data_IF_219157009221
#
_entry.id   IF_219157009221
#
_cell.length_a   1.000
_cell.length_b   1.000
_cell.length_c   1.000
_cell.angle_alpha   90.00
_cell.angle_beta   90.00
_cell.angle_gamma   90.00
#
_symmetry.space_group_name_H-M   'P 1'
#
loop_
_entity.id
_entity.type
_entity.pdbx_description
1 polymer ?
#
# COMPACT_ATOMS: atom_id res chain seq x y z
N UNK A 1 -1.29 8.08 29.35
CA UNK A 1 -2.39 7.48 28.24
C UNK A 1 -3.91 7.33 27.81
N UNK A 2 -4.26 8.07 27.05
CA UNK A 2 -5.36 8.48 26.92
C UNK A 2 -5.84 7.30 26.63
N UNK A 3 -7.46 7.37 27.05
CA UNK A 3 -8.25 5.54 26.42
C UNK A 3 -8.49 5.69 25.10
N UNK A 4 -8.49 7.09 24.21
CA UNK A 4 -8.58 6.72 22.43
C UNK A 4 -7.49 6.33 22.31
N UNK A 5 -6.49 6.17 22.65
CA UNK A 5 -4.81 5.74 22.11
C UNK A 5 -4.75 4.05 22.38
N UNK A 6 -5.87 3.55 22.84
CA UNK A 6 -5.54 2.26 23.35
C UNK A 6 -6.53 1.59 22.11
N UNK A 7 -7.55 2.24 21.41
CA UNK A 7 -8.53 1.41 20.68
C UNK A 7 -7.98 1.80 19.00
N UNK A 8 -7.20 2.69 18.46
CA UNK A 8 -6.23 2.84 17.94
C UNK A 8 -5.38 2.07 17.22
N UNK A 9 -4.66 1.38 18.23
CA UNK A 9 -3.83 0.14 18.07
C UNK A 9 -4.20 -1.24 17.31
N UNK A 10 -5.38 -1.25 17.44
CA UNK A 10 -6.48 -2.45 16.61
C UNK A 10 -6.28 -2.76 15.15
N UNK A 11 -6.54 -1.50 14.90
CA UNK A 11 -6.49 -1.19 13.07
C UNK A 11 -5.07 -0.95 12.22
N UNK A 12 -4.22 -1.63 13.09
CA UNK A 12 -2.78 -0.82 12.22
C UNK A 12 -2.81 -2.03 11.04
N UNK A 13 -2.05 -1.44 9.70
CA UNK A 13 -1.85 -2.61 9.16
C UNK A 13 -0.61 -3.67 9.62
N UNK A 14 -0.92 -5.34 9.57
CA UNK A 14 0.21 -6.12 9.64
C UNK A 14 0.43 -6.64 9.14
N UNK A 15 1.75 -7.44 8.90
CA UNK A 15 2.21 -7.97 7.92
C UNK A 15 1.65 -9.93 8.21
N UNK A 16 0.81 -9.91 8.91
CA UNK A 16 -0.19 -11.21 9.38
C UNK A 16 -0.75 -12.04 8.14
N UNK A 17 -0.76 -11.33 6.30
CA UNK A 17 -1.04 -12.25 5.48
C UNK A 17 0.19 -12.78 4.97
N UNK A 18 0.92 -12.03 4.94
CA UNK A 18 2.69 -11.81 4.21
C UNK A 18 3.03 -12.96 5.06
N UNK A 19 3.16 -12.89 6.31
CA UNK A 19 3.69 -13.96 6.70
C UNK A 19 3.52 -15.45 7.21
N UNK A 20 1.89 -15.56 6.84
CA UNK A 20 1.50 -17.20 5.96
C UNK A 20 2.08 -17.22 5.00
N UNK A 21 1.91 -16.90 4.05
CA UNK A 21 2.63 -17.02 2.59
C UNK A 21 4.18 -17.02 2.25
N UNK A 22 4.66 -16.32 3.16
CA UNK A 22 6.00 -16.60 3.56
C UNK A 22 6.53 -17.46 4.20
N UNK A 23 5.73 -18.06 5.43
CA UNK A 23 5.64 -19.27 5.81
C UNK A 23 4.86 -20.61 4.74
N UNK A 24 4.06 -20.30 3.78
CA UNK A 24 3.87 -21.35 2.68
C UNK A 24 4.87 -21.27 2.09
N UNK A 25 5.86 -21.13 1.99
CA UNK A 25 7.13 -20.81 0.49
C UNK A 25 7.28 -19.87 0.07
N UNK A 26 6.34 -19.29 0.20
CA UNK A 26 6.76 -17.87 -1.09
C UNK A 26 7.76 -17.11 -0.78
N UNK A 27 8.16 -16.96 -1.90
CA UNK A 27 9.14 -15.97 -1.59
C UNK A 27 9.05 -14.02 -2.11
N UNK A 28 8.25 -14.23 -2.82
CA UNK A 28 8.17 -12.63 -3.32
C UNK A 28 6.45 -12.54 -3.02
N UNK A 29 6.02 -11.43 -1.87
CA UNK A 29 4.73 -11.41 -1.72
C UNK A 29 4.61 -10.07 -2.30
N UNK A 30 3.45 -9.78 -3.32
CA UNK A 30 3.33 -8.35 -3.79
C UNK A 30 1.48 -7.84 -3.18
N UNK A 31 2.45 -6.42 -2.26
CA UNK A 31 0.91 -5.61 -2.40
C UNK A 31 0.32 -5.27 -3.20
N UNK A 32 -0.76 -4.91 -3.22
CA UNK A 32 -1.49 -4.52 -4.89
C UNK A 32 -2.78 -3.17 -4.13
N UNK A 33 -2.78 -1.77 -4.26
CA UNK A 33 -3.72 -1.20 -4.11
C UNK A 33 -4.05 0.04 -5.07
N UNK A 34 -5.23 0.29 -5.75
CA UNK A 34 -5.97 1.40 -6.22
C UNK A 34 -6.08 2.55 -5.92
N UNK A 35 -6.40 3.95 -6.92
CA UNK A 35 -6.30 5.21 -6.52
C UNK A 35 -7.43 5.25 -7.50
N UNK A 36 -8.55 6.61 -7.99
CA UNK A 36 -9.08 6.76 -8.83
C UNK A 36 -10.34 5.97 -9.10
N UNK A 37 -10.90 4.89 -8.66
CA UNK A 37 -11.78 3.73 -8.19
C UNK A 37 -12.98 4.85 -7.89
N UNK A 38 -13.94 5.21 -8.68
CA UNK A 38 -15.22 5.93 -7.73
C UNK A 38 -14.92 7.59 -8.65
N UNK A 39 -13.87 8.19 -8.99
CA UNK A 39 -13.60 9.02 -9.42
C UNK A 39 -14.40 9.71 -10.81
N UNK A 40 -15.02 10.85 -10.56
CA UNK A 40 -15.84 11.07 -11.87
C UNK A 40 -15.07 11.53 -13.64
N UNK A 41 -13.50 11.64 -13.08
CA UNK A 41 -12.77 11.58 -14.20
C UNK A 41 -11.20 10.89 -13.69
N UNK A 42 -11.04 10.79 -15.36
CA UNK A 42 -9.16 10.56 -15.15
C UNK A 42 -9.05 8.59 -14.88
N UNK A 43 -7.91 7.89 -15.22
CA UNK A 43 -7.89 6.46 -15.13
C UNK A 43 -7.69 6.50 -13.86
N UNK A 44 -7.73 4.84 -13.58
CA UNK A 44 -7.51 4.19 -12.96
C UNK A 44 -6.23 4.03 -12.31
N UNK A 45 -5.45 4.04 -11.12
CA UNK A 45 -3.98 4.06 -11.27
C UNK A 45 -3.37 2.99 -10.21
N UNK A 46 -3.03 1.97 -10.14
CA UNK A 46 -3.08 0.34 -9.21
C UNK A 46 -0.90 0.74 -8.95
N UNK A 47 -0.84 0.72 -7.96
CA UNK A 47 0.26 0.84 -6.80
C UNK A 47 0.61 -0.71 -6.76
N UNK A 48 2.14 -1.31 -7.05
CA UNK A 48 2.42 -2.57 -6.38
C UNK A 48 3.71 -2.19 -5.92
N UNK A 49 3.51 -3.03 -4.59
CA UNK A 49 4.93 -3.71 -3.65
C UNK A 49 5.20 -4.69 -3.89
N UNK A 50 6.57 -5.25 -3.88
CA UNK A 50 7.62 -6.39 -3.06
C UNK A 50 8.20 -5.34 -2.24
N UNK A 51 7.79 -6.02 -1.16
CA UNK A 51 8.98 -5.91 0.31
C UNK A 51 10.04 -7.23 0.63
N UNK A 52 11.04 -6.60 0.97
CA UNK A 52 11.49 -7.70 1.81
C UNK A 52 11.12 -8.51 2.94
N UNK A 53 11.19 -8.97 3.32
CA UNK A 53 10.52 -10.20 4.67
C UNK A 53 11.18 -9.35 5.93
N UNK A 54 12.72 -8.96 6.11
CA UNK A 54 12.92 -7.92 7.02
C UNK A 54 13.10 -6.54 6.60
N UNK A 55 12.18 -5.69 6.83
CA UNK A 55 11.57 -4.04 6.55
C UNK A 55 12.67 -3.68 8.17
N UNK A 56 13.03 -2.59 8.11
CA UNK A 56 13.60 -2.34 9.48
C UNK A 56 13.63 -0.58 9.10
N UNK A 57 13.92 0.24 10.10
CA UNK A 57 13.66 1.92 9.91
C UNK A 57 12.44 2.09 10.07
N UNK A 58 12.19 3.86 11.09
CA UNK A 58 11.50 4.58 11.73
C UNK A 58 10.48 4.63 10.49
N UNK A 59 10.25 4.71 9.00
CA UNK A 59 9.77 4.91 7.76
C UNK A 59 8.78 3.56 8.04
N UNK A 60 8.80 2.33 8.49
CA UNK A 60 8.28 1.10 8.12
C UNK A 60 6.95 1.96 9.57
N UNK A 61 6.97 2.14 10.25
CA UNK A 61 6.24 2.26 11.85
C UNK A 61 5.14 3.64 10.81
N UNK A 62 5.63 4.55 9.66
CA UNK A 62 4.97 5.23 8.99
C UNK A 62 3.75 4.69 8.27
N UNK A 63 4.13 3.13 8.07
CA UNK A 63 3.13 3.05 7.22
C UNK A 63 1.88 2.69 7.34
N UNK A 64 1.08 3.28 6.85
CA UNK A 64 -0.23 3.20 7.02
C UNK A 64 -1.66 3.28 6.10
N UNK A 65 -2.76 3.22 6.49
CA UNK A 65 -4.06 4.17 5.78
C UNK A 65 -3.27 5.37 4.70
N UNK A 66 -3.44 5.29 3.67
CA UNK A 66 -2.96 6.43 3.01
C UNK A 66 -3.53 7.81 3.31
N UNK A 67 -4.95 7.69 3.31
CA UNK A 67 -5.87 8.76 3.68
C UNK A 67 -5.49 9.03 5.18
N UNK A 68 -5.07 8.42 6.21
CA UNK A 68 -4.63 8.84 7.34
C UNK A 68 -3.15 9.66 7.40
N UNK A 69 -2.03 9.76 6.11
CA UNK A 69 -0.80 10.42 5.98
C UNK A 69 -1.48 11.88 5.31
N UNK A 70 -0.19 12.50 5.94
CA UNK A 70 -0.02 14.03 5.59
C UNK A 70 0.43 13.65 4.10
N UNK A 71 0.49 14.67 2.97
CA UNK A 71 1.47 14.62 2.11
C UNK A 71 2.87 14.93 2.27
N UNK A 72 3.17 15.29 3.54
CA UNK A 72 4.72 14.89 3.40
C UNK A 72 5.02 13.73 4.22
N UNK A 73 4.21 13.07 4.74
CA UNK A 73 4.85 11.64 5.25
C UNK A 73 4.51 10.49 4.32
N UNK A 74 3.78 10.93 3.26
CA UNK A 74 3.29 10.13 2.11
C UNK A 74 4.65 10.09 1.10
N UNK A 75 5.37 11.64 0.80
CA UNK A 75 6.73 11.80 0.26
C UNK A 75 7.67 10.92 0.93
N UNK A 76 7.73 10.95 2.40
CA UNK A 76 9.17 10.63 3.04
C UNK A 76 8.98 9.12 3.06
N UNK A 77 8.00 8.16 3.13
CA UNK A 77 7.66 6.73 3.12
C UNK A 77 8.13 6.45 1.72
N UNK A 78 7.43 7.13 0.99
CA UNK A 78 7.61 6.51 -1.10
C UNK A 78 9.47 6.54 -1.23
N UNK A 79 10.14 7.84 -0.27
CA UNK A 79 11.57 7.74 -0.83
C UNK A 79 11.52 6.62 -0.56
N UNK A 80 11.59 6.10 1.10
CA UNK A 80 12.25 4.71 1.75
C UNK A 80 11.99 3.66 0.75
N UNK A 81 10.37 3.60 0.15
CA UNK A 81 10.21 2.91 -0.83
C UNK A 81 10.91 2.49 -1.78
N UNK A 82 11.20 3.46 -2.15
CA UNK A 82 11.96 3.83 -3.46
C UNK A 82 13.42 2.84 -3.26
N UNK A 83 13.84 3.45 -2.45
CA UNK A 83 15.18 2.76 -1.77
C UNK A 83 15.32 0.72 -1.42
N UNK A 84 13.71 0.63 -0.63
CA UNK A 84 14.20 -0.22 0.16
C UNK A 84 13.26 -1.78 -0.65
N UNK A 85 12.60 -1.48 -1.50
CA UNK A 85 11.36 -2.48 -2.14
C UNK A 85 12.09 -3.19 -2.72
N UNK A 86 12.17 -4.29 -3.12
CA UNK A 86 12.21 -5.34 -4.39
C UNK A 86 11.70 -5.26 -5.71
N UNK A 87 10.49 -4.45 -5.06
CA UNK A 87 9.51 -3.77 -6.64
C UNK A 87 8.76 -3.26 -5.89
N UNK A 88 8.93 -1.42 -6.93
CA UNK A 88 7.96 -1.00 -6.82
C UNK A 88 7.44 -0.60 -8.10
N UNK A 89 6.23 -0.48 -8.50
CA UNK A 89 5.53 -0.29 -10.06
C UNK A 89 4.31 0.32 -9.85
N UNK A 90 3.39 0.76 -10.94
CA UNK A 90 2.42 1.24 -11.04
C UNK A 90 2.03 0.86 -12.24
N UNK A 91 1.15 0.37 -12.21
CA UNK A 91 -0.22 0.28 -13.44
C UNK A 91 -1.26 1.36 -13.57
N UNK A 92 -1.63 1.20 -14.70
CA UNK A 92 -2.32 2.64 -15.34
C UNK A 92 -3.22 1.83 -16.71
N UNK A 93 -5.01 1.83 -15.96
CA UNK A 93 -6.22 1.58 -16.68
C UNK A 93 -7.08 2.95 -17.16
N UNK A 94 -6.79 3.22 -18.51
CA UNK A 94 -6.95 4.31 -19.08
C UNK A 94 -8.79 4.58 -18.91
N UNK A 95 -9.42 5.58 -19.74
CA UNK A 95 -10.85 5.88 -18.83
C UNK A 95 -11.35 4.84 -19.67
N UNK A 96 -10.89 4.47 -21.22
CA UNK A 96 -11.61 3.59 -22.25
C UNK A 96 -11.50 2.29 -21.13
N UNK A 97 -10.12 2.20 -21.27
CA UNK A 97 -10.22 0.42 -20.74
C UNK A 97 -11.18 0.43 -19.50
N UNK A 98 -11.44 1.77 -18.40
CA UNK A 98 -12.16 1.52 -17.73
C UNK A 98 -13.95 1.20 -17.96
N UNK A 99 -14.42 2.12 -18.84
CA UNK A 99 -15.25 2.07 -19.75
C UNK A 99 -16.09 0.84 -20.28
N UNK A 100 -14.53 0.25 -20.99
CA UNK A 100 -14.97 -1.45 -21.71
C UNK A 100 -14.91 -2.31 -20.97
N UNK A 101 -13.74 -2.23 -19.59
CA UNK A 101 -13.81 -3.58 -18.84
C UNK A 101 -14.79 -3.45 -17.38
N UNK A 102 -14.77 -2.02 -16.85
CA UNK A 102 -15.27 -2.53 -15.53
C UNK A 102 -16.73 -2.08 -15.56
N UNK A 103 -17.14 -3.05 -15.25
CA UNK A 103 -18.73 -3.47 -14.66
C UNK A 103 -18.98 -2.84 -13.69
N UNK A 104 -19.69 -1.22 -13.74
CA UNK A 104 -20.25 -0.71 -12.71
C UNK A 104 -21.84 -0.87 -12.85
#
# INVERSE_FOLDING_TARGET
MRPEDTELKSNRPSFSEEQKLWNSGYKLVAGLDEVGRGTIAGPVVTGLVILPESLSGEWVSHINDSKRMTPKRRQYVLSHLQDNAIVLQTGISSVEEVDQFGNF
#
